data_IF_104052045901
#
_entry.id   IF_104052045901
#
_cell.length_a   1.000
_cell.length_b   1.000
_cell.length_c   1.000
_cell.angle_alpha   90.00
_cell.angle_beta   90.00
_cell.angle_gamma   90.00
#
_symmetry.space_group_name_H-M   'P 1'
#
loop_
_entity.id
_entity.type
_entity.pdbx_description
1 polymer ?
#
# COMPACT_ATOMS: atom_id res chain seq x y z
N UNK A 1 23.33 14.73 -10.78
CA UNK A 1 22.51 15.34 -12.40
C UNK A 1 21.04 14.92 -12.74
N UNK A 2 20.74 13.23 -13.21
CA UNK A 2 19.28 13.45 -13.66
C UNK A 2 18.43 13.55 -12.08
N UNK A 3 18.90 13.03 -11.00
CA UNK A 3 18.28 12.64 -9.90
C UNK A 3 18.11 14.58 -9.36
N UNK A 4 18.86 15.12 -8.99
CA UNK A 4 19.16 16.34 -8.57
C UNK A 4 18.29 17.51 -9.30
N UNK A 5 18.32 17.10 -10.57
CA UNK A 5 16.97 18.02 -11.48
C UNK A 5 15.48 17.72 -11.26
N UNK A 6 15.60 16.49 -11.06
CA UNK A 6 14.07 15.74 -10.59
C UNK A 6 13.67 16.25 -9.66
N UNK A 7 14.56 16.11 -8.42
CA UNK A 7 14.39 16.66 -7.08
C UNK A 7 14.07 18.31 -7.17
N UNK A 8 14.53 18.86 -7.46
CA UNK A 8 14.49 20.39 -7.73
C UNK A 8 13.54 20.92 -7.89
N UNK A 9 12.77 19.93 -9.26
CA UNK A 9 12.02 20.10 -9.95
C UNK A 9 10.08 19.97 -9.05
N UNK A 10 10.71 18.88 -8.45
CA UNK A 10 9.66 18.42 -7.62
C UNK A 10 9.40 19.29 -6.23
N UNK A 11 10.47 19.82 -5.74
CA UNK A 11 10.19 20.52 -4.57
C UNK A 11 10.25 22.47 -5.00
N UNK A 12 10.14 22.36 -5.86
CA UNK A 12 10.03 24.00 -6.52
C UNK A 12 8.77 24.09 -6.99
N UNK A 13 7.48 23.51 -7.36
CA UNK A 13 6.59 23.36 -8.42
C UNK A 13 5.90 22.45 -7.77
N UNK A 14 4.11 22.94 -7.43
CA UNK A 14 2.77 21.92 -7.14
C UNK A 14 2.53 21.92 -8.75
N UNK A 15 2.30 20.76 -8.80
CA UNK A 15 1.51 20.55 -9.83
C UNK A 15 -0.44 19.95 -10.08
N UNK A 16 -0.39 20.09 -11.30
CA UNK A 16 -1.71 19.91 -11.30
C UNK A 16 -1.95 18.74 -11.38
N UNK A 17 -3.57 18.23 -10.91
CA UNK A 17 -3.90 16.85 -11.18
C UNK A 17 -3.77 15.46 -12.15
N UNK A 18 -3.73 16.54 -13.28
CA UNK A 18 -3.58 15.37 -14.93
C UNK A 18 -2.21 15.09 -15.01
N UNK A 19 -0.89 16.25 -14.48
CA UNK A 19 0.13 16.10 -14.91
C UNK A 19 1.02 14.86 -13.69
N UNK A 20 0.15 14.22 -13.10
CA UNK A 20 1.08 13.65 -11.58
C UNK A 20 0.90 12.44 -12.03
N UNK A 21 0.33 11.62 -13.18
CA UNK A 21 0.46 9.77 -13.40
C UNK A 21 2.30 10.27 -13.89
N UNK A 22 2.83 11.44 -14.70
CA UNK A 22 3.95 11.41 -15.34
C UNK A 22 4.99 11.27 -14.35
N UNK A 23 4.54 12.47 -13.29
CA UNK A 23 5.88 12.68 -12.23
C UNK A 23 5.91 11.58 -11.11
N UNK A 24 4.43 11.24 -10.80
CA UNK A 24 4.77 10.11 -10.05
C UNK A 24 5.32 8.34 -10.71
N UNK A 25 5.20 8.69 -11.48
CA UNK A 25 6.14 7.22 -12.46
C UNK A 25 7.67 7.58 -12.37
N UNK A 26 7.65 9.27 -12.51
CA UNK A 26 9.12 9.46 -12.70
C UNK A 26 9.82 9.24 -11.18
N UNK A 27 9.05 9.57 -10.38
CA UNK A 27 9.27 9.44 -8.59
C UNK A 27 9.47 7.91 -8.47
N UNK A 28 8.65 7.29 -8.26
CA UNK A 28 8.99 5.76 -8.55
C UNK A 28 10.10 5.26 -8.79
N UNK A 29 10.65 5.51 -10.21
CA UNK A 29 11.62 5.45 -10.68
C UNK A 29 12.91 5.83 -10.25
N UNK A 30 13.19 6.97 -9.58
CA UNK A 30 14.11 7.28 -8.51
C UNK A 30 14.31 6.65 -7.53
N UNK A 31 12.96 6.71 -7.03
CA UNK A 31 13.00 5.89 -5.55
C UNK A 31 13.37 4.31 -5.62
N UNK A 32 13.18 3.81 -6.71
CA UNK A 32 13.49 2.16 -6.77
C UNK A 32 14.97 1.91 -7.47
N UNK A 33 15.58 3.60 -7.77
CA UNK A 33 16.98 3.13 -8.19
C UNK A 33 17.76 3.64 -6.55
N UNK A 34 17.91 4.55 -6.20
CA UNK A 34 17.96 4.90 -4.99
C UNK A 34 17.06 5.08 -3.64
N UNK A 35 16.57 4.07 -3.06
CA UNK A 35 15.84 4.97 -1.88
C UNK A 35 16.45 5.52 -0.79
N UNK A 36 16.95 5.48 -0.63
CA UNK A 36 18.12 5.81 0.87
C UNK A 36 18.38 7.44 1.07
N UNK A 37 18.56 7.96 -0.18
CA UNK A 37 19.17 9.53 -0.58
C UNK A 37 17.52 10.04 -1.04
N UNK A 38 17.25 9.01 -2.00
CA UNK A 38 15.88 10.05 -2.19
C UNK A 38 14.84 10.32 -1.11
N UNK A 39 14.62 8.91 -0.14
CA UNK A 39 13.62 9.42 0.64
C UNK A 39 14.38 10.68 2.22
N UNK A 40 15.78 10.58 1.95
CA UNK A 40 16.33 12.04 3.06
C UNK A 40 16.19 12.89 2.49
N UNK A 41 16.47 12.93 1.51
CA UNK A 41 15.61 14.68 0.74
C UNK A 41 14.40 14.53 0.32
N UNK A 42 13.60 14.06 -0.28
CA UNK A 42 12.08 14.26 -0.76
C UNK A 42 11.38 13.67 0.35
N UNK A 43 11.50 12.79 1.09
CA UNK A 43 10.44 12.45 2.65
C UNK A 43 10.07 13.80 3.25
N UNK A 44 11.62 13.82 3.61
CA UNK A 44 11.96 15.24 4.79
C UNK A 44 10.93 16.37 4.51
N UNK A 45 11.67 16.76 2.99
CA UNK A 45 10.98 18.20 2.69
C UNK A 45 9.72 17.93 1.98
N UNK A 46 8.77 16.74 1.84
CA UNK A 46 7.23 16.40 1.58
C UNK A 46 6.93 16.89 3.43
N UNK A 47 7.43 15.90 4.10
CA UNK A 47 7.22 16.20 5.49
C UNK A 47 7.34 17.41 6.23
N UNK A 48 8.11 17.84 6.15
CA UNK A 48 8.07 19.57 6.19
C UNK A 48 6.94 20.61 5.60
N UNK A 49 7.16 20.55 4.09
CA UNK A 49 5.43 21.19 3.65
C UNK A 49 4.40 20.65 4.81
N UNK A 50 4.40 19.52 4.13
CA UNK A 50 2.50 19.29 4.80
C UNK A 50 2.46 20.06 6.48
N UNK A 51 3.65 19.69 7.25
CA UNK A 51 3.52 20.38 8.58
C UNK A 51 3.72 21.51 8.65
N UNK A 52 4.19 22.65 7.65
CA UNK A 52 3.83 23.82 7.72
C UNK A 52 2.87 24.29 7.24
N UNK A 53 2.31 23.55 6.01
CA UNK A 53 0.76 23.58 5.33
C UNK A 53 -0.49 23.55 6.71
N UNK A 54 0.01 22.48 7.63
CA UNK A 54 -0.94 21.85 8.73
C UNK A 54 -0.94 23.10 9.75
N UNK A 55 0.01 23.25 10.07
CA UNK A 55 0.29 24.01 11.16
C UNK A 55 -0.17 26.04 10.98
N UNK A 56 0.35 26.29 9.60
CA UNK A 56 -0.48 27.66 9.25
C UNK A 56 -1.63 27.65 8.98
N UNK A 57 -2.60 26.33 8.59
CA UNK A 57 -4.04 26.91 8.38
C UNK A 57 -4.83 26.37 9.35
N UNK A 58 -5.75 26.95 10.16
CA UNK A 58 -6.78 26.54 10.73
C UNK A 58 -7.03 24.75 10.34
N UNK A 59 -7.57 23.75 11.08
CA UNK A 59 -8.18 22.95 11.22
C UNK A 59 -9.60 22.50 10.34
N UNK A 60 -10.31 23.69 9.77
CA UNK A 60 -10.72 23.99 8.68
C UNK A 60 -10.06 23.22 7.41
N UNK A 61 -8.79 23.60 6.81
CA UNK A 61 -8.46 22.72 5.90
C UNK A 61 -8.62 21.01 5.87
N UNK A 62 -8.30 20.68 6.96
CA UNK A 62 -8.92 19.24 6.74
C UNK A 62 -10.04 18.63 6.15
N UNK A 63 -11.20 20.12 6.78
CA UNK A 63 -12.89 19.30 6.69
C UNK A 63 -13.58 19.93 5.32
N UNK A 64 -12.45 20.86 4.88
CA UNK A 64 -12.96 21.51 3.42
C UNK A 64 -13.05 20.95 2.44
N UNK A 65 -14.08 20.42 1.89
CA UNK A 65 -14.37 19.82 0.68
C UNK A 65 -14.07 20.23 -0.40
N UNK A 66 -13.35 21.65 -0.56
CA UNK A 66 -12.36 22.40 -1.81
C UNK A 66 -10.90 21.90 -1.73
N UNK A 67 -10.41 21.32 -0.39
CA UNK A 67 -9.11 21.16 -0.06
C UNK A 67 -8.40 22.08 -0.44
N UNK A 68 -7.02 21.98 -0.21
CA UNK A 68 -5.80 22.98 -0.25
C UNK A 68 -5.00 22.12 -1.47
N UNK A 69 -4.49 22.71 -2.82
CA UNK A 69 -4.25 22.08 -4.17
C UNK A 69 -2.73 21.54 -3.46
N UNK A 70 -1.74 22.41 -2.66
CA UNK A 70 -0.71 22.19 -2.16
C UNK A 70 -0.71 20.90 -1.15
N UNK A 71 -1.15 20.82 -0.57
CA UNK A 71 -1.63 19.68 0.40
C UNK A 71 -2.15 18.54 -0.28
N UNK A 72 -2.77 18.41 -1.29
CA UNK A 72 -2.85 17.23 -1.97
C UNK A 72 -1.91 17.05 -2.92
N UNK A 73 -0.85 17.70 -3.59
CA UNK A 73 0.13 17.55 -4.22
C UNK A 73 1.17 16.76 -2.96
N UNK A 74 1.52 17.39 -1.81
CA UNK A 74 2.02 16.75 -1.37
C UNK A 74 1.62 15.40 -0.79
N UNK A 75 0.21 15.09 -0.35
CA UNK A 75 -0.08 13.75 -0.31
C UNK A 75 -0.12 13.07 -1.12
N UNK A 76 -0.02 13.12 -2.51
CA UNK A 76 0.27 12.37 -3.55
C UNK A 76 1.39 12.17 -3.54
N UNK A 77 2.40 12.72 -3.52
CA UNK A 77 3.85 12.78 -3.44
C UNK A 77 4.16 11.86 -2.21
N UNK A 78 3.85 11.80 -1.02
CA UNK A 78 4.19 11.01 0.04
C UNK A 78 3.82 9.71 -0.01
N UNK A 79 2.53 9.99 -0.40
CA UNK A 79 2.00 8.42 -1.28
C UNK A 79 2.73 7.53 -2.30
N UNK A 80 3.63 7.82 -2.91
CA UNK A 80 4.43 7.12 -3.61
C UNK A 80 6.31 7.10 -2.60
N UNK A 81 6.15 7.93 -2.19
CA UNK A 81 7.32 8.12 -1.51
C UNK A 81 7.74 6.97 -0.49
N UNK A 82 6.69 6.29 0.76
CA UNK A 82 6.13 5.25 1.38
C UNK A 82 6.12 4.17 0.97
N UNK A 83 5.85 4.11 -0.87
CA UNK A 83 6.13 3.25 -1.53
C UNK A 83 7.80 2.58 -1.61
N UNK A 84 8.81 2.85 -1.56
CA UNK A 84 10.10 2.81 -0.86
C UNK A 84 10.28 1.32 -0.43
N UNK A 85 11.69 0.68 -0.64
CA UNK A 85 12.04 -0.49 0.34
C UNK A 85 11.55 -0.27 1.75
N UNK A 86 10.81 -1.69 2.28
CA UNK A 86 10.57 -1.02 4.19
C UNK A 86 11.51 -1.09 5.10
N UNK A 87 12.88 -1.51 4.27
CA UNK A 87 14.18 -1.51 5.48
C UNK A 87 14.54 0.32 5.80
N UNK A 88 14.42 0.42 4.38
CA UNK A 88 14.70 2.05 4.40
C UNK A 88 13.86 3.09 5.23
N UNK A 89 12.25 2.20 5.43
CA UNK A 89 11.05 3.22 5.73
C UNK A 89 11.02 2.97 7.10
N UNK A 90 11.85 1.96 7.98
CA UNK A 90 11.71 1.94 9.68
C UNK A 90 12.42 3.07 9.92
N UNK A 91 13.23 3.98 9.46
CA UNK A 91 14.17 4.83 10.07
C UNK A 91 13.24 6.14 9.89
N UNK A 92 12.46 6.37 9.15
CA UNK A 92 11.08 7.36 9.36
C UNK A 92 9.70 6.99 10.01
N UNK A 93 9.82 6.17 10.69
CA UNK A 93 8.65 5.10 11.24
C UNK A 93 7.46 6.52 11.77
N UNK A 94 8.22 7.44 12.83
CA UNK A 94 7.77 8.06 13.36
C UNK A 94 7.27 9.58 12.51
N UNK A 95 7.92 10.18 11.77
CA UNK A 95 7.05 10.82 10.49
C UNK A 95 6.07 10.50 9.73
N UNK A 96 6.12 9.25 9.16
CA UNK A 96 5.25 8.50 8.55
C UNK A 96 4.31 8.49 9.49
N UNK A 97 4.36 8.12 10.53
CA UNK A 97 2.69 8.07 11.41
C UNK A 97 1.97 9.27 11.74
N UNK A 98 3.19 10.30 11.91
CA UNK A 98 2.30 11.76 12.16
C UNK A 98 1.35 12.29 11.12
N UNK A 99 2.24 12.04 10.22
CA UNK A 99 1.17 12.08 8.95
C UNK A 99 0.12 11.08 8.95
N UNK A 100 0.17 10.60 8.85
CA UNK A 100 -0.96 9.31 9.25
C UNK A 100 -1.88 10.24 10.41
N UNK A 101 -1.61 9.87 11.54
CA UNK A 101 -2.60 10.39 12.42
C UNK A 101 -3.40 11.50 12.26
N UNK A 102 -2.60 13.35 11.42
CA UNK A 102 -2.72 14.25 10.89
C UNK A 102 -4.11 14.30 9.86
N UNK A 103 -3.50 13.31 8.64
CA UNK A 103 -4.30 13.29 7.47
C UNK A 103 -5.29 12.32 7.03
N UNK A 104 -5.15 11.34 8.04
CA UNK A 104 -6.46 9.88 7.53
C UNK A 104 -7.71 10.47 7.52
N UNK A 105 -8.20 11.61 7.92
CA UNK A 105 -9.50 11.67 8.40
C UNK A 105 -9.43 13.61 6.81
N UNK A 106 -8.83 13.77 6.30
CA UNK A 106 -8.85 14.64 5.38
C UNK A 106 -10.63 14.65 4.73
N UNK A 107 -11.35 15.59 4.34
CA UNK A 107 -12.40 15.32 3.60
C UNK A 107 -12.42 15.41 2.31
N UNK A 108 -11.49 15.95 2.14
CA UNK A 108 -11.48 16.44 0.04
C UNK A 108 -10.65 15.05 -0.20
N UNK A 109 -11.63 14.90 -1.54
CA UNK A 109 -11.99 13.47 -2.34
C UNK A 109 -10.43 13.11 -3.14
N UNK A 110 -9.59 13.60 -3.31
CA UNK A 110 -8.17 13.05 -3.34
C UNK A 110 -7.23 13.52 -3.13
N UNK A 111 -7.44 13.74 -1.65
CA UNK A 111 -6.30 14.12 -0.64
C UNK A 111 -7.06 12.51 0.20
N UNK A 112 -8.33 12.20 0.87
CA UNK A 112 -8.34 11.35 1.22
C UNK A 112 -7.57 9.75 0.13
N UNK A 113 -7.97 10.17 -1.16
CA UNK A 113 -7.40 8.59 -1.87
C UNK A 113 -6.01 8.55 -2.04
N UNK A 114 -5.31 9.72 -1.73
CA UNK A 114 -3.61 9.51 -1.86
C UNK A 114 -3.42 9.11 -0.27
N UNK A 115 -3.97 9.16 0.87
CA UNK A 115 -3.94 9.10 2.06
C UNK A 115 -4.28 7.43 1.73
N UNK A 116 -5.36 7.00 1.62
CA UNK A 116 -5.45 5.43 1.52
C UNK A 116 -4.28 4.71 0.76
N UNK A 117 -4.16 5.13 -0.34
CA UNK A 117 -2.88 4.61 -1.59
C UNK A 117 -1.58 4.61 -0.75
N UNK A 118 -1.45 5.67 0.21
CA UNK A 118 0.05 6.20 0.80
C UNK A 118 -0.44 4.38 1.84
N UNK A 119 -1.50 4.03 2.52
CA UNK A 119 -1.63 3.25 3.67
C UNK A 119 -0.76 2.05 2.95
N UNK A 120 -1.84 1.86 1.62
CA UNK A 120 -1.28 0.15 0.82
C UNK A 120 -0.38 0.24 0.34
N UNK A 121 0.75 1.37 -0.08
CA UNK A 121 1.84 1.19 -0.60
C UNK A 121 2.82 1.22 0.46
N UNK A 122 2.80 1.70 1.59
CA UNK A 122 3.81 1.51 2.79
C UNK A 122 3.41 0.06 3.40
N UNK A 123 2.17 -0.40 3.50
CA UNK A 123 1.87 -1.90 3.91
C UNK A 123 2.35 -2.68 3.07
N UNK A 124 2.05 -2.94 1.72
CA UNK A 124 3.06 -3.34 0.40
C UNK A 124 4.70 -3.62 0.92
N UNK A 125 5.50 -2.19 1.16
CA UNK A 125 6.64 -2.26 1.29
C UNK A 125 7.11 -2.96 2.51
N UNK A 126 6.83 -2.95 3.17
CA UNK A 126 6.24 -3.69 4.89
C UNK A 126 6.64 -5.25 4.80
N UNK A 127 5.71 -5.98 3.61
CA UNK A 127 5.08 -7.13 3.96
C UNK A 127 4.98 -7.63 2.91
N UNK A 128 5.61 -7.58 1.84
CA UNK A 128 5.19 -8.49 0.68
C UNK A 128 7.43 -8.44 0.28
N UNK A 129 7.33 -9.97 -0.56
CA UNK A 129 8.36 -10.12 -1.22
C UNK A 129 8.17 -9.21 -2.83
N UNK A 130 9.11 -8.55 -2.84
CA UNK A 130 9.76 -7.74 -4.38
C UNK A 130 10.97 -7.67 -4.82
N UNK A 131 11.08 -7.46 -5.88
CA UNK A 131 12.24 -7.48 -6.59
C UNK A 131 13.16 -5.93 -6.05
N UNK A 132 14.47 -5.74 -5.51
CA UNK A 132 15.21 -4.91 -4.79
C UNK A 132 16.13 -4.37 -6.22
N UNK A 133 16.19 -5.36 -7.23
CA UNK A 133 17.51 -5.00 -8.04
C UNK A 133 16.62 -5.44 -9.75
N UNK A 134 16.72 -4.45 -10.21
CA UNK A 134 16.46 -4.21 -11.52
C UNK A 134 17.26 -3.20 -12.59
N UNK A 135 18.82 -3.94 -12.54
CA UNK A 135 19.38 -3.67 -13.41
C UNK A 135 19.59 -4.33 -14.52
N UNK A 136 19.66 -4.10 -15.31
CA UNK A 136 19.34 -4.44 -16.72
C UNK A 136 20.89 -5.35 -17.15
N UNK A 137 21.68 -5.79 -15.86
CA UNK A 137 23.49 -6.15 -16.04
C UNK A 137 23.60 -6.71 -14.89
N UNK A 138 24.44 -7.74 -14.93
CA UNK A 138 25.09 -8.36 -13.80
C UNK A 138 26.03 -7.59 -13.13
N UNK A 139 26.87 -7.17 -14.40
CA UNK A 139 28.03 -6.47 -13.99
C UNK A 139 27.75 -4.70 -13.17
N UNK A 140 29.00 -4.47 -12.59
CA UNK A 140 28.63 -3.28 -11.42
C UNK A 140 29.24 -1.91 -12.60
N UNK A 141 28.25 -1.43 -13.04
CA UNK A 141 28.50 -0.19 -14.36
C UNK A 141 28.92 0.95 -13.09
N UNK A 142 28.91 0.37 -11.26
CA UNK A 142 29.89 1.54 -10.91
C UNK A 142 31.08 1.49 -10.84
N UNK A 143 31.38 0.66 -11.18
CA UNK A 143 33.08 0.67 -11.13
C UNK A 143 33.71 1.19 -12.03
N UNK A 144 34.77 2.10 -11.52
CA UNK A 144 35.75 2.98 -12.43
C UNK A 144 36.34 2.24 -13.97
N UNK A 145 36.16 3.66 -14.96
CA UNK A 145 35.70 3.24 -16.39
C UNK A 145 37.39 2.84 -16.87
N UNK A 146 38.04 2.76 -15.82
CA UNK A 146 39.98 2.61 -15.61
C UNK A 146 39.74 0.45 -15.61
N UNK A 147 38.78 0.10 -15.04
CA UNK A 147 38.23 -1.54 -14.80
C UNK A 147 37.12 -2.02 -15.50
N UNK A 148 36.57 -1.44 -16.26
CA UNK A 148 35.10 -1.99 -16.81
C UNK A 148 34.81 -1.00 -17.39
N UNK A 149 34.44 -1.09 -18.54
CA UNK A 149 34.02 0.12 -19.38
C UNK A 149 32.39 -0.87 -20.29
N UNK A 150 31.58 -0.16 -19.44
CA UNK A 150 29.92 -0.26 -19.97
C UNK A 150 29.24 -0.77 -21.37
N UNK A 151 29.80 0.27 -21.97
CA UNK A 151 29.54 -0.36 -23.40
C UNK A 151 30.39 -1.61 -23.64
N UNK A 152 30.62 -2.31 -23.54
CA UNK A 152 31.16 -3.84 -23.67
C UNK A 152 29.82 -4.79 -22.96
N UNK A 153 28.93 -4.24 -22.08
CA UNK A 153 28.08 -4.87 -21.84
C UNK A 153 26.61 -4.84 -22.63
N UNK A 154 26.70 -4.08 -23.85
CA UNK A 154 25.66 -3.67 -24.37
C UNK A 154 25.19 -4.69 -25.39
N UNK A 155 23.66 -4.99 -25.17
CA UNK A 155 22.91 -6.18 -25.61
C UNK A 155 23.42 -7.40 -25.06
N UNK A 156 24.49 -7.87 -24.16
CA UNK A 156 24.82 -8.71 -23.48
C UNK A 156 23.65 -10.06 -23.13
N UNK A 157 23.35 -10.44 -23.01
CA UNK A 157 22.51 -11.63 -22.59
C UNK A 157 23.03 -12.43 -21.07
N UNK A 158 22.18 -12.34 -20.55
CA UNK A 158 22.03 -13.67 -19.27
C UNK A 158 21.75 -14.94 -19.35
N UNK A 159 22.38 -15.64 -18.64
CA UNK A 159 22.01 -17.16 -18.74
C UNK A 159 20.78 -16.80 -17.41
N UNK A 160 19.73 -17.42 -17.41
CA UNK A 160 19.34 -17.66 -16.33
C UNK A 160 19.83 -18.17 -14.83
N UNK A 161 20.42 -19.13 -15.41
CA UNK A 161 21.15 -19.66 -13.53
C UNK A 161 21.95 -18.58 -12.90
N UNK A 162 22.49 -17.68 -14.13
CA UNK A 162 23.36 -16.56 -13.55
C UNK A 162 22.77 -15.07 -13.25
N UNK A 163 21.07 -15.10 -13.19
CA UNK A 163 20.59 -13.66 -12.90
C UNK A 163 20.75 -14.12 -11.28
N UNK A 164 21.59 -12.66 -10.70
CA UNK A 164 21.25 -12.86 -9.40
C UNK A 164 20.08 -11.90 -8.75
N UNK A 165 18.87 -12.47 -8.85
CA UNK A 165 18.09 -11.07 -8.37
C UNK A 165 17.83 -11.35 -6.91
N UNK A 166 18.20 -9.71 -6.71
CA UNK A 166 18.12 -9.40 -5.28
C UNK A 166 16.51 -9.58 -4.88
N UNK A 167 16.31 -10.38 -3.65
CA UNK A 167 14.56 -9.85 -3.36
C UNK A 167 14.38 -8.81 -2.24
N UNK A 168 13.68 -8.06 -1.60
CA UNK A 168 13.68 -8.39 -0.20
C UNK A 168 12.28 -8.81 0.47
N UNK A 169 12.87 -9.39 1.72
CA UNK A 169 12.29 -9.91 2.13
C UNK A 169 12.38 -9.09 3.59
N UNK A 170 10.29 -9.06 3.71
CA UNK A 170 10.56 -8.40 5.37
C UNK A 170 10.89 -8.75 6.29
N UNK A 171 11.24 -8.11 6.98
CA UNK A 171 11.98 -8.30 8.90
C UNK A 171 11.22 -8.21 9.74
N UNK A 172 11.86 -9.06 11.20
CA UNK A 172 10.83 -8.59 12.47
C UNK A 172 10.27 -7.01 12.16
N UNK A 173 11.08 -6.45 12.11
CA UNK A 173 10.79 -4.31 12.44
C UNK A 173 9.56 -4.65 11.76
N UNK A 174 10.37 -4.95 10.46
CA UNK A 174 8.82 -4.19 9.04
C UNK A 174 7.83 -5.35 9.51
N UNK A 175 7.42 -6.10 9.60
CA UNK A 175 6.06 -6.86 10.30
C UNK A 175 5.83 -6.17 11.62
N UNK A 176 6.49 -6.19 12.36
CA UNK A 176 5.85 -5.35 13.63
C UNK A 176 5.26 -3.92 13.47
N UNK A 177 6.14 -3.20 12.16
CA UNK A 177 5.21 -2.06 12.04
C UNK A 177 4.00 -1.74 11.48
N UNK A 178 4.46 -2.83 10.60
CA UNK A 178 2.97 -2.93 9.61
C UNK A 178 1.97 -3.59 10.28
N UNK A 179 2.09 -4.34 11.42
CA UNK A 179 1.08 -4.96 12.87
C UNK A 179 0.39 -3.48 13.44
N UNK A 180 1.28 -2.43 14.07
CA UNK A 180 1.39 -2.10 14.66
C UNK A 180 0.50 -0.66 13.60
N UNK A 181 0.56 -0.37 12.66
CA UNK A 181 -0.17 0.52 11.60
C UNK A 181 -1.71 0.23 11.33
N UNK A 182 -1.66 -1.54 11.31
CA UNK A 182 -2.76 -2.06 11.14
C UNK A 182 -3.82 -1.78 12.56
N UNK A 183 -3.26 -2.51 13.67
CA UNK A 183 -4.22 -1.91 14.82
C UNK A 183 -4.57 -0.25 14.66
N UNK A 184 -3.35 0.61 14.86
CA UNK A 184 -3.74 2.03 14.41
C UNK A 184 -4.96 2.72 14.08
N UNK A 185 -4.79 2.49 12.65
CA UNK A 185 -5.73 2.83 11.75
C UNK A 185 -6.62 1.96 11.53
N UNK A 186 -6.63 0.58 11.39
CA UNK A 186 -7.70 -0.04 10.46
C UNK A 186 -8.53 -0.69 11.70
N UNK A 187 -8.42 -0.93 12.29
CA UNK A 187 -9.37 -1.71 13.41
C UNK A 187 -10.22 -0.05 14.11
N UNK A 188 -9.72 1.01 14.27
CA UNK A 188 -10.59 1.70 14.69
C UNK A 188 -11.27 2.18 13.92
N UNK A 189 -11.09 2.25 12.26
CA UNK A 189 -11.83 2.70 11.77
C UNK A 189 -13.25 1.89 11.76
N UNK A 190 -12.69 0.53 11.67
CA UNK A 190 -13.65 -0.20 11.72
C UNK A 190 -14.98 -0.45 12.58
N UNK A 191 -14.29 0.11 13.63
CA UNK A 191 -15.09 0.19 15.06
C UNK A 191 -15.96 1.53 14.67
N UNK A 192 -15.45 2.50 14.31
CA UNK A 192 -16.39 3.81 14.24
C UNK A 192 -17.14 3.61 13.66
N UNK A 193 -17.03 2.47 12.22
CA UNK A 193 -18.24 2.28 11.12
C UNK A 193 -19.25 1.49 11.41
N UNK A 194 -18.87 0.79 12.41
CA UNK A 194 -19.86 -0.01 13.10
C UNK A 194 -20.72 0.05 14.44
N UNK A 195 -20.05 1.64 15.08
CA UNK A 195 -20.46 2.35 15.71
C UNK A 195 -21.59 3.57 15.34
N UNK A 196 -21.40 4.20 14.50
CA UNK A 196 -21.76 5.50 13.86
C UNK A 196 -22.27 5.31 12.49
N UNK A 197 -22.40 4.22 11.25
CA UNK A 197 -22.65 4.44 10.16
C UNK A 197 -23.74 4.51 9.98
N UNK A 198 -24.55 4.61 10.90
CA UNK A 198 -26.04 5.26 10.72
C UNK A 198 -25.91 7.10 11.07
N UNK A 199 -25.13 7.85 11.66
CA UNK A 199 -24.67 9.43 12.44
C UNK A 199 -23.69 9.63 10.75
N UNK A 200 -23.12 9.09 9.70
CA UNK A 200 -21.99 9.68 8.60
C UNK A 200 -22.65 9.64 7.75
N UNK A 201 -22.44 10.88 7.39
CA UNK A 201 -22.62 11.23 5.63
C UNK A 201 -22.02 10.21 4.80
N UNK A 202 -22.57 10.06 3.67
CA UNK A 202 -22.39 8.71 2.23
C UNK A 202 -20.65 9.32 2.09
N UNK A 203 -20.17 10.33 2.67
CA UNK A 203 -18.92 10.76 1.78
C UNK A 203 -18.11 10.39 2.95
N UNK A 204 -18.10 10.56 4.10
CA UNK A 204 -17.52 9.85 5.43
C UNK A 204 -17.30 8.49 5.30
N UNK A 205 -18.73 7.93 5.29
CA UNK A 205 -18.91 6.20 5.12
C UNK A 205 -18.12 5.63 3.85
N UNK A 206 -18.07 5.92 2.29
CA UNK A 206 -17.14 6.06 1.90
C UNK A 206 -15.61 6.25 1.89
N UNK A 207 -15.13 7.31 2.71
CA UNK A 207 -13.79 7.72 2.79
C UNK A 207 -13.25 6.67 3.77
N UNK A 208 -13.77 5.76 4.77
CA UNK A 208 -13.40 5.06 5.85
C UNK A 208 -13.57 3.58 5.33
N UNK A 209 -14.20 3.41 4.34
CA UNK A 209 -14.24 2.09 3.85
C UNK A 209 -12.93 2.08 2.28
N UNK A 210 -12.98 3.13 1.29
CA UNK A 210 -11.92 3.41 0.81
C UNK A 210 -10.78 3.13 1.45
N UNK A 211 -10.68 3.96 2.73
CA UNK A 211 -8.91 3.64 3.56
C UNK A 211 -8.92 2.25 4.29
N UNK A 212 -10.26 1.52 4.61
CA UNK A 212 -10.28 -0.15 5.01
C UNK A 212 -9.82 -0.79 4.04
N UNK A 213 -10.42 -0.74 2.38
CA UNK A 213 -9.97 -1.78 1.76
C UNK A 213 -8.54 -1.53 1.00
N UNK A 214 -8.10 -0.15 0.84
CA UNK A 214 -6.56 -0.02 0.54
C UNK A 214 -5.54 -0.69 1.80
N UNK A 215 -5.90 -0.53 3.05
CA UNK A 215 -5.02 -1.25 3.88
C UNK A 215 -5.44 -2.39 4.33
N UNK A 216 -6.64 -3.30 3.86
CA UNK A 216 -6.44 -4.56 3.45
C UNK A 216 -5.51 -5.09 2.41
N UNK A 217 -6.08 -4.47 1.16
CA UNK A 217 -5.14 -4.90 -0.19
C UNK A 217 -3.43 -4.83 0.83
N UNK A 218 -3.23 -3.74 1.34
CA UNK A 218 -1.54 -4.12 1.76
C UNK A 218 -1.50 -4.76 2.63
N UNK A 219 -2.41 -5.33 3.49
CA UNK A 219 -1.25 -6.26 4.95
C UNK A 219 -2.22 -7.89 4.73
N UNK A 220 -3.24 -7.96 3.89
CA UNK A 220 -4.03 -9.20 3.59
C UNK A 220 -2.87 -10.24 3.66
N UNK A 221 -1.85 -10.03 2.56
CA UNK A 221 -0.04 -11.06 2.24
C UNK A 221 -0.16 -11.39 3.66
N UNK A 222 0.22 -11.24 5.00
CA UNK A 222 0.29 -11.72 6.05
C UNK A 222 -0.08 -12.04 7.13
N UNK A 223 -1.96 -12.56 6.54
CA UNK A 223 -3.06 -12.86 7.29
C UNK A 223 -3.27 -13.82 6.91
N UNK A 224 -3.20 -15.15 7.79
CA UNK A 224 -3.46 -16.54 7.46
C UNK A 224 -4.85 -16.87 7.32
N UNK A 225 -5.01 -17.87 6.22
CA UNK A 225 -6.26 -18.22 5.85
C UNK A 225 -6.74 -18.58 7.15
N UNK A 226 -8.36 -18.23 6.99
CA UNK A 226 -9.36 -18.80 7.91
C UNK A 226 -9.35 -20.51 7.82
N UNK A 227 -9.25 -20.31 9.30
CA UNK A 227 -9.16 -21.89 9.36
C UNK A 227 -10.92 -22.36 9.83
N UNK A 228 -11.44 -22.86 8.62
CA UNK A 228 -12.85 -23.56 9.23
C UNK A 228 -12.83 -25.02 9.21
N UNK A 229 -13.65 -25.62 9.65
CA UNK A 229 -13.98 -26.94 9.47
C UNK A 229 -14.51 -27.32 8.34
N UNK A 230 -14.56 -28.21 7.89
CA UNK A 230 -14.69 -29.02 6.91
C UNK A 230 -16.54 -28.97 6.57
N UNK A 231 -16.54 -28.06 5.39
CA UNK A 231 -18.53 -28.29 5.07
C UNK A 231 -18.84 -29.55 4.84
N UNK A 232 -19.14 -30.44 5.96
CA UNK A 232 -20.00 -31.48 5.89
C UNK A 232 -20.52 -32.29 4.65
N UNK A 233 -20.82 -33.31 4.32
CA UNK A 233 -22.06 -33.64 3.22
C UNK A 233 -22.52 -32.98 1.83
N UNK A 234 -20.77 -31.93 1.28
CA UNK A 234 -21.14 -31.59 0.17
C UNK A 234 -21.23 -32.67 -1.07
N UNK A 235 -20.16 -33.87 -0.55
CA UNK A 235 -20.26 -34.55 -2.09
C UNK A 235 -19.21 -35.73 -1.38
N UNK A 236 -19.82 -37.28 -1.33
CA UNK A 236 -19.45 -38.01 -0.44
C UNK A 236 -17.98 -38.72 -1.92
N UNK A 237 -17.08 -38.48 -1.12
CA UNK A 237 -15.53 -38.92 -2.06
C UNK A 237 -15.10 -40.16 -1.62
N UNK A 238 -14.71 -40.80 -2.24
CA UNK A 238 -13.94 -42.93 -2.21
C UNK A 238 -12.44 -41.84 -1.88
N UNK A 239 -11.99 -40.77 -2.30
CA UNK A 239 -10.45 -40.94 -2.15
C UNK A 239 -10.45 -39.19 -1.10
N UNK A 240 -9.65 -38.89 -0.38
CA UNK A 240 -9.22 -37.63 0.51
C UNK A 240 -9.36 -36.99 -0.25
N UNK A 241 -10.30 -35.75 -0.01
CA UNK A 241 -9.69 -34.54 -0.64
C UNK A 241 -8.75 -33.90 0.23
N UNK A 242 -7.63 -34.03 -0.26
CA UNK A 242 -7.13 -33.03 0.24
C UNK A 242 -6.70 -31.72 -0.18
N UNK A 243 -7.38 -30.67 0.26
CA UNK A 243 -7.55 -29.28 0.04
C UNK A 243 -6.13 -28.79 0.19
N UNK A 244 -5.02 -29.20 1.01
CA UNK A 244 -3.78 -28.65 1.65
C UNK A 244 -2.44 -28.32 0.95
N UNK A 245 -3.19 -27.67 -0.67
CA UNK A 245 -1.79 -27.51 -1.39
C UNK A 245 -1.96 -26.16 -0.93
N UNK A 246 -0.57 -25.49 0.17
CA UNK A 246 -0.34 -24.83 0.65
C UNK A 246 0.52 -24.27 0.15
N UNK A 247 0.29 -23.44 -1.19
CA UNK A 247 1.05 -22.65 -1.87
C UNK A 247 1.02 -21.07 -0.59
N UNK A 248 1.00 -21.15 0.53
CA UNK A 248 0.98 -19.81 1.35
C UNK A 248 2.55 -19.92 2.23
N UNK A 249 3.82 -20.18 1.30
CA UNK A 249 5.13 -20.56 2.01
C UNK A 249 5.09 -19.35 3.06
N UNK A 250 6.11 -19.79 4.15
CA UNK A 250 6.67 -19.27 5.43
C UNK A 250 7.50 -17.89 4.84
N UNK A 251 7.27 -16.77 4.15
CA UNK A 251 8.28 -16.15 3.70
C UNK A 251 8.70 -15.10 4.87
N UNK A 252 7.85 -15.15 6.02
CA UNK A 252 8.43 -14.11 7.12
C UNK A 252 9.47 -14.56 7.96
N UNK A 253 10.13 -14.09 8.57
CA UNK A 253 11.14 -14.76 9.47
C UNK A 253 10.75 -14.65 10.64
N UNK A 254 9.56 -13.93 11.01
CA UNK A 254 8.55 -14.24 12.18
C UNK A 254 7.18 -13.96 11.54
N UNK A 255 6.20 -14.68 12.35
CA UNK A 255 4.76 -14.93 12.18
C UNK A 255 4.36 -13.31 12.41
N UNK A 256 3.33 -12.99 11.69
CA UNK A 256 2.58 -11.69 11.94
C UNK A 256 1.73 -11.88 13.10
N UNK A 257 1.59 -11.30 14.42
CA UNK A 257 0.97 -10.98 15.65
C UNK A 257 -0.13 -10.33 15.26
N UNK A 258 -1.51 -10.92 14.97
CA UNK A 258 -2.71 -10.26 15.10
C UNK A 258 -3.18 -10.68 16.01
N UNK A 259 -4.03 -9.76 16.81
CA UNK A 259 -4.91 -10.19 17.75
C UNK A 259 -5.90 -11.27 17.83
N UNK A 260 -5.94 -11.51 16.29
CA UNK A 260 -7.33 -12.32 15.50
C UNK A 260 -7.00 -12.49 14.08
N UNK A 261 -7.66 -13.32 13.47
CA UNK A 261 -7.88 -13.76 12.09
C UNK A 261 -8.79 -12.36 11.23
N UNK A 262 -7.49 -11.16 11.11
CA UNK A 262 -7.87 -10.24 10.43
C UNK A 262 -9.21 -10.38 9.53
N UNK A 263 -8.85 -11.63 8.33
CA UNK A 263 -9.96 -11.93 7.80
C UNK A 263 -11.18 -12.06 7.90
N UNK A 264 -11.22 -12.67 9.21
CA UNK A 264 -12.52 -13.36 9.67
C UNK A 264 -13.09 -12.05 10.20
N UNK A 265 -12.63 -11.21 11.34
CA UNK A 265 -13.03 -10.22 11.61
C UNK A 265 -13.56 -9.13 10.66
N UNK A 266 -12.99 -8.90 9.44
CA UNK A 266 -13.62 -8.01 8.29
C UNK A 266 -14.05 -8.83 7.57
N UNK A 267 -14.55 -10.38 7.43
CA UNK A 267 -16.14 -10.72 6.64
C UNK A 267 -17.07 -10.70 7.88
N UNK A 268 -17.09 -10.63 8.99
CA UNK A 268 -18.07 -10.61 10.40
C UNK A 268 -18.29 -8.59 9.96
N UNK A 269 -17.46 -8.20 10.46
CA UNK A 269 -17.67 -6.72 9.82
C UNK A 269 -18.37 -5.71 9.39
N UNK A 270 -17.67 -6.07 7.80
CA UNK A 270 -17.92 -6.02 6.23
C UNK A 270 -19.52 -6.15 6.00
N UNK A 271 -19.33 -7.87 6.50
CA UNK A 271 -21.16 -8.31 5.83
C UNK A 271 -22.07 -7.95 6.98
N UNK A 272 -21.81 -7.66 8.11
CA UNK A 272 -22.97 -6.72 8.83
C UNK A 272 -23.17 -5.00 8.59
N UNK A 273 -22.20 -4.84 8.05
CA UNK A 273 -22.48 -3.35 7.88
C UNK A 273 -22.74 -3.35 6.01
N UNK A 274 -22.61 -4.55 4.91
CA UNK A 274 -23.40 -4.56 4.13
C UNK A 274 -24.96 -4.88 4.10
N UNK A 275 -25.31 -5.38 5.04
CA UNK A 275 -26.66 -5.81 5.29
C UNK A 275 -27.15 -4.44 6.08
N UNK A 276 -26.51 -3.96 6.94
CA UNK A 276 -26.96 -2.17 7.00
C UNK A 276 -27.08 -0.83 6.30
N UNK A 277 -26.25 -1.30 5.41
CA UNK A 277 -26.36 -0.32 4.32
C UNK A 277 -27.49 -0.40 3.10
N UNK A 278 -27.42 -1.60 2.60
CA UNK A 278 -28.34 -2.36 1.94
C UNK A 278 -30.06 -1.99 2.46
N UNK A 279 -30.33 -2.11 4.02
CA UNK A 279 -31.90 -2.02 4.48
C UNK A 279 -31.60 -0.23 4.70
N UNK A 280 -30.60 0.32 5.14
CA UNK A 280 -31.18 2.11 5.74
C UNK A 280 -30.22 3.01 4.88
N UNK A 281 -29.08 2.60 3.77
CA UNK A 281 -29.02 3.24 3.10
C UNK A 281 -28.68 2.82 1.83
N UNK A 282 -29.23 2.15 1.04
CA UNK A 282 -29.99 1.64 -0.27
C UNK A 282 -29.28 2.86 -1.71
N UNK A 283 -29.31 4.01 -1.43
CA UNK A 283 -28.83 4.73 -2.43
C UNK A 283 -27.51 5.22 -2.70
N UNK A 284 -26.65 5.05 -0.91
CA UNK A 284 -25.30 5.15 -0.99
C UNK A 284 -24.38 3.64 -1.96
N UNK A 285 -24.92 3.61 -3.24
CA UNK A 285 -24.06 2.88 -4.10
C UNK A 285 -22.84 2.64 -3.87
N UNK A 286 -21.74 3.36 -3.83
CA UNK A 286 -20.80 3.93 -4.10
C UNK A 286 -19.91 3.15 -2.86
N UNK A 287 -20.62 3.75 -1.41
CA UNK A 287 -20.18 2.60 -0.16
C UNK A 287 -20.23 1.22 -0.17
N UNK A 288 -21.80 0.91 -0.65
CA UNK A 288 -21.99 -0.44 -0.71
C UNK A 288 -20.89 -1.21 -1.59
N UNK A 289 -20.61 -0.82 -2.54
CA UNK A 289 -19.46 -1.31 -3.70
C UNK A 289 -18.35 -1.32 -3.11
N UNK A 290 -18.13 -0.25 -2.45
CA UNK A 290 -16.41 -0.64 -1.59
C UNK A 290 -16.69 -1.74 -0.45
N UNK A 291 -18.12 -1.81 0.13
CA UNK A 291 -17.91 -2.70 1.31
C UNK A 291 -18.04 -4.27 0.42
N UNK A 292 -18.70 -4.41 -0.88
CA UNK A 292 -18.43 -5.97 -1.09
C UNK A 292 -17.27 -5.83 -1.75
N UNK A 293 -16.24 -5.23 -2.15
CA UNK A 293 -14.97 -5.34 -2.56
C UNK A 293 -14.06 -5.75 -1.26
N UNK A 294 -14.43 -5.13 0.11
CA UNK A 294 -13.52 -5.63 0.94
C UNK A 294 -13.52 -7.05 1.23
N UNK A 295 -15.13 -7.22 1.56
CA UNK A 295 -15.50 -8.78 1.78
C UNK A 295 -15.33 -9.75 0.98
N UNK A 296 -15.14 -9.26 -0.74
CA UNK A 296 -14.23 -10.16 -1.36
C UNK A 296 -12.79 -10.68 -1.68
N UNK A 297 -12.24 -9.24 -1.21
CA UNK A 297 -10.92 -9.22 -0.62
C UNK A 297 -10.74 -10.29 0.20
N UNK A 298 -11.13 -10.49 1.61
CA UNK A 298 -11.36 -10.69 3.03
C UNK A 298 -10.77 -12.47 2.36
N UNK A 299 -11.47 -13.13 1.65
CA UNK A 299 -12.15 -14.54 1.24
C UNK A 299 -10.85 -14.95 0.55
N UNK A 300 -10.44 -13.89 -0.73
CA UNK A 300 -9.90 -14.23 -1.82
C UNK A 300 -8.50 -14.05 -2.30
N UNK A 301 -8.10 -12.97 -1.56
CA UNK A 301 -6.99 -12.02 -1.73
C UNK A 301 -5.74 -12.72 -1.15
N UNK A 302 -4.54 -13.03 -1.78
CA UNK A 302 -3.58 -13.38 -0.81
C UNK A 302 -2.37 -12.63 -1.10
N UNK A 303 -2.42 -11.40 -1.69
CA UNK A 303 -1.50 -10.45 -2.02
C UNK A 303 -1.17 -10.43 -3.55
N UNK A 304 -2.12 -11.14 -4.00
CA UNK A 304 -1.61 -10.89 -5.60
C UNK A 304 -3.44 -10.77 -6.46
N UNK A 305 -3.86 -9.84 -7.54
CA UNK A 305 -4.87 -10.51 -7.89
C UNK A 305 -4.60 -11.34 -9.17
N UNK A 306 -5.87 -12.16 -9.01
CA UNK A 306 -5.89 -12.99 -9.97
C UNK A 306 -5.86 -13.06 -11.72
N UNK A 307 -5.99 -11.18 -12.04
CA UNK A 307 -6.01 -10.65 -13.08
C UNK A 307 -4.49 -10.14 -13.24
N UNK A 308 -3.85 -10.02 -12.51
CA UNK A 308 -2.17 -9.38 -12.92
C UNK A 308 -1.73 -11.20 -12.99
N UNK A 309 -1.95 -12.30 -12.37
CA UNK A 309 -1.19 -13.41 -12.80
C UNK A 309 -1.88 -13.80 -13.88
N UNK A 310 -3.02 -13.71 -14.97
CA UNK A 310 -3.46 -14.54 -16.27
C UNK A 310 -2.74 -13.50 -17.23
N UNK A 311 -2.45 -11.98 -16.59
CA UNK A 311 -2.03 -11.33 -17.89
C UNK A 311 -0.33 -11.56 -17.80
N UNK A 312 0.50 -11.84 -16.66
CA UNK A 312 1.52 -12.40 -16.70
C UNK A 312 1.93 -13.52 -17.45
N UNK A 313 0.42 -14.71 -17.12
CA UNK A 313 0.84 -15.78 -18.05
C UNK A 313 0.58 -16.00 -19.68
N UNK A 314 -0.19 -14.85 -19.81
CA UNK A 314 -0.60 -14.45 -21.35
C UNK A 314 0.14 -14.12 -22.41
N UNK A 315 1.37 -13.20 -21.35
CA UNK A 315 2.24 -12.45 -22.04
C UNK A 315 3.71 -13.66 -22.13
N UNK A 316 3.67 -14.35 -21.75
CA UNK A 316 4.41 -15.51 -21.60
C UNK A 316 4.45 -16.37 -22.60
#
# INVERSE_FOLDING_TARGET
MVREKIINYLATYSFSLKTNKLLTGLIQAILKSNPVETLKYLLLQTYERIEKILNQSDMFILNDHKGDPELTWCLILFSELVGAHGDTLIIYKSMILSIFHRCIHIIHKDSYKAMAKAAKNLLKSLSYVYPIDYRLTVENITEPFTDFLPIRAWGQYVEYDKLNVKFHIPNEEEINFACEFVETFMYLELKMLNEKCTKMSNDERLRSLTLIHHIAIGCLRMVPRIESKEVQNLVSSIVPYDSKIQAQYSLYVKEPKFKENLRMHLLIDIGNLIDHLIAYHSDDASSIKIALKIYSLSSMYYGTFEQNINKLCNDL
#
